data_IF_480155472044
#
_entry.id   IF_480155472044
#
_cell.length_a   1.000
_cell.length_b   1.000
_cell.length_c   1.000
_cell.angle_alpha   90.00
_cell.angle_beta   90.00
_cell.angle_gamma   90.00
#
_symmetry.space_group_name_H-M   'P 1'
#
loop_
_entity.id
_entity.type
_entity.pdbx_description
1 polymer ?
#
# COMPACT_ATOMS: atom_id res chain seq x y z
N UNK A 1 -7.69 -9.10 -13.99
CA UNK A 1 -6.42 -8.92 -14.01
C UNK A 1 -5.65 -8.51 -12.89
N UNK A 2 -4.86 -9.41 -11.89
CA UNK A 2 -4.69 -8.91 -10.60
C UNK A 2 -3.31 -8.54 -10.79
N UNK A 3 -2.97 -7.32 -10.95
CA UNK A 3 -1.27 -6.41 -10.91
C UNK A 3 -1.69 -5.50 -9.70
N UNK A 4 -0.57 -4.74 -9.34
CA UNK A 4 -0.61 -3.61 -8.19
C UNK A 4 -1.25 -2.37 -8.87
N UNK A 5 -1.57 -2.34 -10.16
CA UNK A 5 -2.17 -1.59 -11.10
C UNK A 5 -3.65 -1.69 -11.51
N UNK A 6 -4.61 -0.78 -10.76
CA UNK A 6 -4.60 0.07 -10.32
C UNK A 6 -4.01 1.07 -9.43
N UNK A 7 -4.51 0.55 -7.76
CA UNK A 7 -4.09 1.07 -6.95
C UNK A 7 -2.96 1.98 -6.81
N UNK A 8 -1.94 1.15 -7.38
CA UNK A 8 -0.46 1.90 -7.19
C UNK A 8 -0.10 2.74 -8.63
N UNK A 9 -0.63 2.61 -9.64
CA UNK A 9 -0.32 2.26 -10.67
C UNK A 9 -0.08 4.09 -11.21
N UNK A 10 -0.99 4.70 -10.44
CA UNK A 10 -0.33 6.71 -10.54
C UNK A 10 1.28 6.75 -10.14
N UNK A 11 1.67 6.09 -9.19
CA UNK A 11 2.69 6.61 -8.16
C UNK A 11 4.08 6.08 -9.47
N UNK A 12 4.89 7.17 -9.10
CA UNK A 12 5.98 6.71 -10.02
C UNK A 12 7.28 6.19 -8.75
N UNK A 13 8.42 6.38 -9.49
CA UNK A 13 9.59 5.73 -8.58
C UNK A 13 10.42 7.14 -7.90
N UNK A 14 10.56 7.66 -6.95
CA UNK A 14 10.96 8.75 -6.34
C UNK A 14 10.57 8.86 -4.59
N UNK A 15 10.17 10.45 -4.47
CA UNK A 15 9.63 10.86 -3.26
C UNK A 15 8.28 11.45 -3.29
N UNK A 16 7.77 11.01 -2.77
CA UNK A 16 6.63 11.17 -2.24
C UNK A 16 5.94 11.62 -1.35
N UNK A 17 5.06 12.58 -1.01
CA UNK A 17 4.29 12.75 0.64
C UNK A 17 2.96 11.87 0.90
N UNK A 18 3.23 11.81 2.50
CA UNK A 18 1.74 10.97 3.28
C UNK A 18 1.13 11.76 4.25
N UNK A 19 0.25 11.39 3.69
CA UNK A 19 -1.19 12.01 4.31
C UNK A 19 -2.23 11.09 5.14
N UNK A 20 -2.79 11.61 6.11
CA UNK A 20 -3.64 10.71 7.31
C UNK A 20 -5.03 11.61 6.78
N UNK A 21 -6.17 11.10 6.79
CA UNK A 21 -7.32 11.22 6.97
C UNK A 21 -8.18 10.77 8.22
N UNK A 22 -7.44 11.87 8.74
CA UNK A 22 -8.05 12.14 10.54
C UNK A 22 -8.98 13.39 10.76
N UNK A 23 -10.03 13.69 10.43
CA UNK A 23 -10.89 15.25 10.00
C UNK A 23 -10.75 15.70 8.70
N UNK A 24 -10.04 15.09 7.89
CA UNK A 24 -9.41 15.74 6.97
C UNK A 24 -7.78 15.26 6.87
N UNK A 25 -7.52 15.31 5.19
CA UNK A 25 -6.03 15.33 4.77
C UNK A 25 -5.00 16.05 5.54
N UNK A 26 -3.92 15.11 5.58
CA UNK A 26 -3.14 16.16 6.71
C UNK A 26 -1.50 15.63 6.36
N UNK A 27 -0.87 16.36 5.73
CA UNK A 27 0.32 15.77 5.53
C UNK A 27 1.19 15.61 6.78
N UNK A 28 1.61 14.03 7.09
CA UNK A 28 2.24 13.60 7.84
C UNK A 28 3.80 12.92 7.49
N UNK A 29 3.87 13.04 6.95
CA UNK A 29 5.51 12.52 6.44
C UNK A 29 5.97 12.42 4.94
N UNK A 30 7.07 11.81 4.59
CA UNK A 30 7.32 11.64 3.10
C UNK A 30 7.58 10.21 3.18
N UNK A 31 8.00 9.46 2.35
CA UNK A 31 8.11 7.92 1.57
C UNK A 31 8.76 8.44 0.53
N UNK A 32 10.01 7.45 0.31
CA UNK A 32 10.32 6.93 -1.17
C UNK A 32 10.00 5.44 -2.20
N UNK A 33 9.32 5.67 -2.71
CA UNK A 33 9.00 4.35 -3.90
C UNK A 33 10.25 4.17 -4.98
N UNK A 34 10.46 2.53 -4.27
CA UNK A 34 12.04 2.53 -4.44
C UNK A 34 11.40 0.98 -5.93
N UNK A 35 10.27 0.45 -5.64
CA UNK A 35 9.91 -0.30 -6.72
C UNK A 35 8.66 -0.32 -6.97
N UNK A 36 7.74 -0.25 -7.81
CA UNK A 36 6.57 -0.16 -8.47
C UNK A 36 6.15 -0.82 -10.01
N UNK A 37 6.02 -1.93 -9.68
CA UNK A 37 6.14 -2.76 -11.30
C UNK A 37 4.33 -3.60 -10.86
N UNK A 38 4.48 -4.72 -11.68
CA UNK A 38 3.16 -5.28 -12.01
C UNK A 38 2.69 -6.07 -10.80
N UNK A 39 3.88 -7.03 -9.98
CA UNK A 39 3.25 -7.65 -9.30
C UNK A 39 4.23 -7.28 -8.03
N UNK A 40 5.14 -6.24 -7.84
CA UNK A 40 5.85 -5.48 -6.57
C UNK A 40 5.77 -4.27 -6.38
N UNK A 41 5.44 -3.90 -5.26
CA UNK A 41 5.43 -2.11 -4.85
C UNK A 41 6.47 -2.20 -3.57
N UNK A 42 7.04 -1.46 -3.38
CA UNK A 42 7.84 -0.99 -2.31
C UNK A 42 8.48 0.39 -1.93
N UNK A 43 8.16 1.02 -0.75
CA UNK A 43 8.24 2.52 -0.23
C UNK A 43 8.42 1.95 1.09
N UNK A 44 9.77 3.13 0.80
CA UNK A 44 10.13 3.31 2.80
C UNK A 44 9.98 4.82 3.29
N UNK A 45 9.66 5.36 4.57
CA UNK A 45 9.20 6.32 4.94
C UNK A 45 9.79 6.91 6.12
N UNK A 46 9.37 7.95 6.79
CA UNK A 46 8.64 8.42 8.24
C UNK A 46 7.44 9.53 8.11
N UNK A 47 7.03 8.99 9.18
CA UNK A 47 6.00 9.70 9.47
C UNK A 47 6.30 10.83 10.96
N UNK A 48 5.26 11.40 10.80
CA UNK A 48 5.03 11.90 12.51
C UNK A 48 3.10 12.33 12.42
N UNK A 49 3.12 11.61 13.37
CA UNK A 49 1.26 12.10 13.54
C UNK A 49 1.29 12.88 14.94
N UNK A 50 0.60 13.83 15.45
CA UNK A 50 0.31 14.24 16.60
C UNK A 50 1.37 13.91 18.05
N UNK A 51 2.42 14.12 17.24
CA UNK A 51 4.17 13.38 18.33
C UNK A 51 4.11 12.01 18.45
N UNK A 52 3.88 11.63 17.65
CA UNK A 52 4.02 9.78 17.15
C UNK A 52 5.16 10.13 15.94
N UNK A 53 6.07 9.92 15.94
CA UNK A 53 6.93 9.27 14.90
C UNK A 53 7.46 8.75 14.70
N UNK A 54 7.39 7.75 13.50
CA UNK A 54 8.60 6.43 12.83
C UNK A 54 8.23 6.57 11.51
N UNK A 55 9.41 5.34 11.53
CA UNK A 55 9.65 4.76 10.09
C UNK A 55 8.53 3.68 10.17
N UNK A 56 8.33 3.21 8.38
CA UNK A 56 8.34 2.21 7.85
C UNK A 56 9.39 1.63 6.38
N UNK A 57 9.37 0.61 6.39
CA UNK A 57 9.50 -0.36 4.99
C UNK A 57 9.22 -1.35 4.88
N UNK A 58 7.95 -0.65 3.89
CA UNK A 58 7.10 -1.62 3.35
C UNK A 58 7.29 -2.37 2.16
N UNK A 59 6.57 -3.62 1.64
CA UNK A 59 6.85 -3.95 0.57
C UNK A 59 5.10 -5.19 0.44
N UNK A 60 4.75 -5.00 -0.78
CA UNK A 60 4.03 -5.73 -1.14
C UNK A 60 4.13 -6.48 -2.42
N UNK A 61 4.38 -7.74 -2.78
CA UNK A 61 4.43 -9.20 -3.63
C UNK A 61 3.11 -10.21 -4.18
N UNK A 62 2.25 -9.97 -5.37
CA UNK A 62 1.72 -11.14 -5.88
C UNK A 62 2.60 -11.93 -6.02
N UNK A 63 2.90 -13.34 -5.28
CA UNK A 63 3.56 -14.27 -5.58
C UNK A 63 3.39 -15.44 -6.62
N UNK A 64 2.26 -15.31 -7.02
CA UNK A 64 1.92 -16.58 -8.16
C UNK A 64 2.23 -15.26 -9.17
N UNK A 65 2.58 -14.22 -9.59
CA UNK A 65 2.76 -13.37 -10.67
C UNK A 65 1.56 -13.55 -11.94
N UNK A 66 0.41 -13.76 -11.38
CA UNK A 66 -0.58 -14.16 -12.45
C UNK A 66 -1.42 -12.97 -13.00
N UNK A 67 -0.82 -11.99 -13.89
CA UNK A 67 -1.42 -11.20 -14.31
C UNK A 67 -3.10 -11.25 -14.44
N UNK A 68 -3.36 -12.31 -14.74
CA UNK A 68 -5.16 -12.43 -15.17
C UNK A 68 -5.69 -13.28 -13.89
N UNK A 69 -5.51 -13.51 -12.79
CA UNK A 69 -5.98 -14.02 -11.52
C UNK A 69 -6.73 -12.98 -10.90
N UNK A 70 -7.44 -12.92 -9.78
CA UNK A 70 -8.35 -12.30 -9.26
C UNK A 70 -8.13 -12.55 -7.85
N UNK A 71 -8.01 -12.97 -7.87
CA UNK A 71 -6.56 -13.71 -6.52
C UNK A 71 -6.00 -14.88 -6.41
N UNK A 72 -5.18 -14.78 -5.31
CA UNK A 72 -3.90 -15.52 -5.57
C UNK A 72 -3.01 -15.12 -3.97
N UNK A 73 -1.63 -16.00 -3.96
CA UNK A 73 -0.75 -16.10 -3.14
C UNK A 73 0.06 -14.58 -3.12
N UNK A 74 0.30 -13.84 -1.85
CA UNK A 74 0.54 -13.00 -1.32
C UNK A 74 1.54 -12.85 -0.19
N UNK A 75 3.09 -11.74 -0.58
CA UNK A 75 3.58 -11.25 0.71
C UNK A 75 3.31 -9.90 1.07
N UNK A 76 3.24 -9.56 2.59
CA UNK A 76 3.57 -8.55 2.79
C UNK A 76 4.30 -8.15 4.14
N UNK A 77 5.74 -7.14 3.38
CA UNK A 77 6.57 -7.39 4.38
C UNK A 77 6.66 -5.70 4.89
N UNK A 78 6.80 -5.57 6.48
CA UNK A 78 6.59 -4.22 7.18
C UNK A 78 7.78 -3.90 8.18
N UNK A 79 8.66 -3.61 8.64
CA UNK A 79 9.92 -3.57 8.84
C UNK A 79 10.63 -5.07 9.36
N UNK A 80 10.81 -5.67 8.64
CA UNK A 80 11.48 -6.59 8.32
C UNK A 80 10.70 -8.03 8.91
N UNK A 81 9.30 -7.31 9.36
CA UNK A 81 8.32 -8.69 9.41
C UNK A 81 7.49 -9.39 8.00
N UNK A 82 7.24 -10.35 7.97
CA UNK A 82 6.87 -10.55 6.69
C UNK A 82 5.65 -11.48 6.97
N UNK A 83 4.59 -11.11 6.13
CA UNK A 83 3.19 -12.06 6.32
C UNK A 83 3.03 -12.34 5.18
N UNK A 84 2.83 -14.36 4.59
CA UNK A 84 2.18 -14.78 4.04
C UNK A 84 0.49 -14.43 3.75
N UNK A 85 0.01 -14.51 2.59
CA UNK A 85 -1.40 -14.38 2.75
C UNK A 85 -2.27 -14.34 1.51
N UNK A 86 -3.41 -14.22 1.03
CA UNK A 86 -3.81 -14.07 -0.01
C UNK A 86 -4.30 -12.82 -0.82
N UNK A 87 -4.27 -12.33 -1.93
CA UNK A 87 -4.50 -11.01 -2.37
C UNK A 87 -5.89 -11.31 -2.79
N UNK A 88 -6.91 -10.31 -2.91
CA UNK A 88 -8.44 -10.38 -3.71
C UNK A 88 -8.29 -8.69 -4.48
N UNK A 89 -8.50 -9.10 -5.95
CA UNK A 89 -9.11 -7.82 -6.41
C UNK A 89 -10.90 -7.45 -6.76
N UNK A 90 -11.02 -6.12 -6.35
CA UNK A 90 -12.40 -6.47 -6.52
C UNK A 90 -12.32 -4.82 -7.80
N UNK A 91 -12.83 -4.94 -8.91
CA UNK A 91 -12.29 -3.81 -9.81
C UNK A 91 -11.21 -3.02 -9.58
N UNK A 92 -11.11 -1.93 -9.12
CA UNK A 92 -9.63 -1.14 -8.73
C UNK A 92 -9.21 -1.34 -7.43
N UNK A 93 -9.78 -1.88 -6.98
CA UNK A 93 -9.31 -2.24 -5.43
C UNK A 93 -8.43 -3.29 -5.17
N UNK A 94 -7.39 -3.43 -4.50
CA UNK A 94 -7.15 -4.81 -3.78
C UNK A 94 -7.00 -4.83 -2.62
N UNK A 95 -7.07 -6.12 -2.00
CA UNK A 95 -6.92 -6.19 -0.59
C UNK A 95 -6.18 -7.72 0.02
N UNK A 96 -5.40 -7.48 0.80
CA UNK A 96 -4.18 -8.19 1.12
C UNK A 96 -4.56 -8.71 2.66
N UNK A 97 -4.89 -10.11 2.83
CA UNK A 97 -4.85 -10.74 4.09
C UNK A 97 -4.17 -12.11 4.43
N UNK A 98 -3.92 -12.27 5.89
CA UNK A 98 -3.42 -12.92 6.45
C UNK A 98 -4.52 -13.30 7.01
N UNK A 99 -5.80 -13.46 7.21
CA UNK A 99 -6.82 -14.57 8.00
C UNK A 99 -6.92 -13.29 9.42
N UNK A 100 -5.67 -12.78 9.71
CA UNK A 100 -5.82 -11.72 10.85
C UNK A 100 -6.18 -10.37 10.72
N UNK A 101 -4.68 -9.50 9.56
CA UNK A 101 -4.70 -8.20 9.50
C UNK A 101 -5.27 -8.66 7.69
N UNK A 102 -5.56 -7.57 7.44
CA UNK A 102 -5.84 -7.30 6.48
C UNK A 102 -6.01 -5.66 5.81
N UNK A 103 -5.11 -4.70 4.39
CA UNK A 103 -5.16 -3.73 3.97
C UNK A 103 -5.55 -3.89 2.79
N UNK A 104 -6.55 -3.10 2.52
CA UNK A 104 -6.91 -2.54 1.20
C UNK A 104 -6.25 -1.29 0.59
N UNK A 105 -5.95 -1.62 -0.60
CA UNK A 105 -5.11 0.08 -1.89
C UNK A 105 -6.33 0.12 -2.90
N UNK A 106 -6.94 1.24 -2.86
CA UNK A 106 -7.49 2.30 -3.62
C UNK A 106 -7.35 3.34 -4.83
N UNK A 107 -7.33 3.20 -5.39
CA UNK A 107 -6.86 4.42 -6.46
C UNK A 107 -7.69 5.49 -6.04
N UNK A 108 -6.90 6.76 -5.65
CA UNK A 108 -7.45 7.83 -5.95
C UNK A 108 -6.81 8.91 -6.42
N UNK A 109 -7.19 8.59 -8.26
CA UNK A 109 -6.15 9.78 -8.97
C UNK A 109 -5.02 9.13 -9.30
N UNK A 110 -3.79 9.82 -9.08
CA UNK A 110 -2.68 9.61 -9.48
C UNK A 110 -1.94 9.13 -7.69
N UNK A 111 -3.12 9.14 -6.46
CA UNK A 111 -2.74 8.59 -5.84
C UNK A 111 -3.01 7.00 -5.50
N UNK A 112 -2.48 6.46 -3.68
CA UNK A 112 -2.98 5.56 -3.71
C UNK A 112 -4.04 6.00 -2.08
N UNK A 113 -4.79 5.25 -2.00
CA UNK A 113 -5.83 4.95 -0.67
C UNK A 113 -5.13 3.90 0.31
N UNK A 114 -4.68 3.83 1.62
CA UNK A 114 -4.33 2.78 1.81
C UNK A 114 -5.03 2.70 3.39
N UNK A 115 -6.33 1.32 3.04
CA UNK A 115 -6.78 1.22 4.14
C UNK A 115 -6.75 -0.10 4.70
N UNK A 116 -6.95 0.24 6.76
CA UNK A 116 -7.15 -0.94 7.38
C UNK A 116 -7.59 -0.75 8.44
N UNK A 117 -8.38 -1.91 8.65
CA UNK A 117 -9.77 -1.87 9.65
C UNK A 117 -9.52 -1.42 11.13
N UNK A 118 -10.37 -0.31 11.32
CA UNK A 118 -9.86 0.12 13.03
C UNK A 118 -8.59 1.24 12.73
N UNK A 119 -8.08 1.93 11.72
CA UNK A 119 -7.22 3.09 11.89
C UNK A 119 -7.79 4.11 10.60
N UNK A 120 -7.10 5.31 10.91
CA UNK A 120 -7.47 6.09 9.95
C UNK A 120 -6.48 5.78 8.29
N UNK A 121 -7.40 5.87 7.53
CA UNK A 121 -6.99 6.16 6.10
C UNK A 121 -5.66 6.68 6.26
N UNK A 122 -4.93 5.97 5.36
CA UNK A 122 -3.55 6.78 4.50
C UNK A 122 -3.84 6.91 2.93
N UNK A 123 -2.80 7.88 2.76
CA UNK A 123 -2.87 8.39 0.77
C UNK A 123 -1.20 8.20 1.12
N UNK A 124 -0.77 7.79 -0.17
CA UNK A 124 0.30 8.74 -0.80
C UNK A 124 0.35 9.25 -1.98
N UNK A 125 0.47 10.41 -2.26
CA UNK A 125 0.63 11.38 -3.00
C UNK A 125 1.92 10.89 -4.43
N UNK A 126 1.71 11.02 -5.52
CA UNK A 126 1.72 11.14 -6.41
C UNK A 126 2.82 12.21 -7.08
#
# INVERSE_FOLDING_TARGET
MATLDPPFGGLGLGAHSLQLGFLGWHDVGKCTIVRNDQFHFAASGNYNVVGKSGTFDFTMTLTDENANATSGPCTVTNAGQTLEGTYTRVGSAITFTDGKHGITALPDGNSVILEVAGYPKARILA
#
